data_IF_056905757830
#
_entry.id   IF_056905757830
#
_cell.length_a   1.000
_cell.length_b   1.000
_cell.length_c   1.000
_cell.angle_alpha   90.00
_cell.angle_beta   90.00
_cell.angle_gamma   90.00
#
_symmetry.space_group_name_H-M   'P 1'
#
loop_
_entity.id
_entity.type
_entity.pdbx_description
1 polymer ?
#
# COMPACT_ATOMS: atom_id res chain seq x y z
N UNK A 1 39.51 38.26 15.37
CA UNK A 1 37.93 39.06 15.40
C UNK A 1 37.71 37.98 15.03
N UNK A 2 36.61 36.99 15.17
CA UNK A 2 35.73 36.13 14.44
C UNK A 2 34.57 36.74 14.05
N UNK A 3 34.38 36.17 12.75
CA UNK A 3 33.34 36.72 11.99
C UNK A 3 32.07 35.56 12.06
N UNK A 4 30.89 35.85 12.72
CA UNK A 4 29.64 34.06 12.54
C UNK A 4 29.30 34.87 11.48
N UNK A 5 29.47 34.13 10.15
CA UNK A 5 28.75 34.23 9.42
C UNK A 5 27.68 33.28 9.38
N UNK A 6 26.35 33.90 9.81
CA UNK A 6 24.81 32.94 9.82
C UNK A 6 24.83 32.98 8.43
N UNK A 7 24.98 31.80 7.68
CA UNK A 7 24.41 31.22 6.75
C UNK A 7 23.13 31.08 6.90
N UNK A 8 22.00 31.25 5.93
CA UNK A 8 20.66 30.91 5.89
C UNK A 8 20.55 30.03 4.72
N UNK A 9 20.56 28.58 5.12
CA UNK A 9 20.76 27.98 3.91
C UNK A 9 19.36 27.47 3.48
N UNK A 10 19.26 27.84 2.21
CA UNK A 10 17.46 27.67 1.48
C UNK A 10 17.89 26.38 1.34
N UNK A 11 16.55 25.11 1.50
CA UNK A 11 16.90 23.42 1.17
C UNK A 11 15.76 23.87 0.60
N UNK A 12 15.31 22.94 -0.37
CA UNK A 12 13.85 22.63 -1.16
C UNK A 12 14.20 21.32 -1.54
N UNK A 13 13.19 20.68 -1.27
CA UNK A 13 12.35 19.59 -1.45
C UNK A 13 11.55 19.39 -2.81
N UNK A 14 11.49 18.38 -4.02
CA UNK A 14 10.63 17.84 -5.25
C UNK A 14 10.66 16.46 -5.45
N UNK A 15 9.77 15.62 -5.35
CA UNK A 15 9.40 14.45 -6.03
C UNK A 15 9.67 14.65 -7.61
N UNK A 16 10.19 13.50 -7.97
CA UNK A 16 10.46 13.75 -9.05
C UNK A 16 9.71 11.81 -9.29
N UNK A 17 9.30 11.16 -10.74
CA UNK A 17 8.55 10.39 -10.55
C UNK A 17 9.48 9.55 -11.89
N UNK A 18 9.07 8.09 -11.85
CA UNK A 18 10.16 7.47 -12.82
C UNK A 18 9.00 5.92 -12.90
N UNK A 19 8.80 5.88 -14.10
CA UNK A 19 7.91 5.11 -14.39
C UNK A 19 8.76 3.43 -15.11
N UNK A 20 7.80 2.27 -14.20
CA UNK A 20 8.59 0.67 -15.08
C UNK A 20 6.97 0.56 -15.89
N UNK A 21 8.17 0.02 -16.80
CA UNK A 21 7.28 -0.86 -18.02
C UNK A 21 7.35 -1.84 -18.40
N UNK A 22 5.88 -2.60 -18.69
CA UNK A 22 5.60 -3.75 -18.49
C UNK A 22 5.92 -4.68 -17.47
N UNK A 23 5.69 -4.12 -16.12
CA UNK A 23 5.38 -4.74 -14.91
C UNK A 23 4.31 -5.89 -15.17
N UNK A 24 5.00 -7.26 -14.31
CA UNK A 24 3.98 -8.30 -14.15
C UNK A 24 4.05 -8.24 -12.59
N UNK A 25 3.06 -9.35 -12.02
CA UNK A 25 3.18 -9.82 -10.68
C UNK A 25 4.22 -10.83 -10.53
N UNK A 26 4.72 -10.84 -9.68
CA UNK A 26 5.96 -12.53 -9.27
C UNK A 26 7.43 -11.59 -10.49
N UNK A 27 6.98 -11.03 -10.88
CA UNK A 27 8.48 -9.81 -11.52
C UNK A 27 9.40 -9.10 -11.09
N UNK A 28 10.85 -9.42 -10.58
CA UNK A 28 11.84 -8.65 -10.17
C UNK A 28 11.76 -7.00 -11.18
N UNK A 29 11.74 -5.77 -10.81
CA UNK A 29 12.14 -4.61 -10.93
C UNK A 29 12.82 -4.04 -10.52
N UNK A 30 13.87 -3.65 -11.90
CA UNK A 30 15.27 -2.31 -11.25
C UNK A 30 14.76 -1.05 -11.75
N UNK A 31 14.66 -0.21 -10.70
CA UNK A 31 14.72 1.04 -11.24
C UNK A 31 15.79 2.05 -10.83
N UNK A 32 16.68 2.24 -11.86
CA UNK A 32 17.80 3.17 -12.08
C UNK A 32 17.33 4.38 -11.07
N UNK A 33 17.73 5.17 -10.12
CA UNK A 33 17.46 6.02 -9.54
C UNK A 33 18.39 7.39 -10.28
N UNK A 34 17.48 8.50 -10.34
CA UNK A 34 17.98 9.38 -11.25
C UNK A 34 18.96 10.47 -10.34
N UNK A 35 19.58 11.08 -10.76
CA UNK A 35 20.32 11.77 -10.24
C UNK A 35 20.14 13.38 -10.47
N UNK A 36 18.39 14.01 -9.56
CA UNK A 36 18.07 15.19 -10.15
C UNK A 36 18.46 15.95 -8.78
N UNK A 37 18.33 16.22 -7.74
CA UNK A 37 18.93 16.71 -6.71
C UNK A 37 20.30 16.22 -6.29
N UNK A 38 21.18 17.24 -5.18
CA UNK A 38 21.87 16.78 -4.53
C UNK A 38 22.38 15.10 -3.67
N UNK A 39 20.87 15.16 -3.21
CA UNK A 39 20.45 14.33 -2.45
C UNK A 39 19.23 13.59 -2.65
N UNK A 40 18.85 12.43 -2.43
CA UNK A 40 17.49 11.90 -2.09
C UNK A 40 17.02 11.53 -0.53
N UNK A 41 15.96 11.53 -0.87
CA UNK A 41 15.29 10.95 1.12
C UNK A 41 14.34 9.99 0.61
N UNK A 42 12.93 10.07 0.99
CA UNK A 42 11.79 9.18 1.34
C UNK A 42 11.75 9.02 -0.46
N UNK A 43 11.13 7.52 -0.44
CA UNK A 43 10.42 7.35 -1.49
C UNK A 43 8.88 6.52 -1.49
N UNK A 44 8.22 6.62 -2.56
CA UNK A 44 6.98 6.23 -2.60
C UNK A 44 6.36 5.34 -4.08
N UNK A 45 6.19 4.05 -3.98
CA UNK A 45 5.75 3.31 -5.32
C UNK A 45 4.18 3.35 -4.89
N UNK A 46 3.70 4.02 -6.17
CA UNK A 46 2.46 4.36 -6.57
C UNK A 46 2.34 3.10 -7.90
N UNK A 47 1.02 1.77 -6.89
CA UNK A 47 1.19 1.16 -7.68
C UNK A 47 -0.47 1.01 -8.26
N UNK A 48 -0.88 0.56 -9.93
CA UNK A 48 -2.08 0.31 -10.02
C UNK A 48 -2.29 -0.66 -10.50
N UNK A 49 -3.28 -1.71 -10.07
CA UNK A 49 -3.63 -2.97 -10.44
C UNK A 49 -4.72 -2.78 -10.87
N UNK A 50 -5.08 -2.89 -11.71
CA UNK A 50 -6.42 -3.27 -13.02
C UNK A 50 -6.89 -4.30 -12.56
N UNK A 51 -8.68 -3.94 -12.22
CA UNK A 51 -9.74 -4.59 -11.96
C UNK A 51 -9.28 -6.33 -12.50
N UNK A 52 -9.57 -7.36 -11.87
CA UNK A 52 -9.37 -8.67 -12.57
C UNK A 52 -11.10 -8.92 -13.18
N UNK A 53 -11.07 -9.93 -14.08
CA UNK A 53 -12.38 -10.39 -14.11
C UNK A 53 -12.71 -11.28 -13.49
N UNK A 54 -13.67 -11.96 -12.90
CA UNK A 54 -14.03 -12.83 -12.88
C UNK A 54 -15.00 -13.73 -13.67
N UNK A 55 -15.08 -15.12 -13.96
CA UNK A 55 -15.98 -16.04 -14.23
C UNK A 55 -16.31 -17.34 -13.85
N UNK A 56 -17.34 -17.80 -13.87
CA UNK A 56 -17.62 -19.09 -13.32
C UNK A 56 -17.75 -19.86 -14.27
N UNK A 57 -17.23 -20.39 -14.28
CA UNK A 57 -17.64 -22.52 -15.06
C UNK A 57 -18.88 -23.32 -14.24
N UNK A 58 -19.61 -23.44 -14.93
CA UNK A 58 -20.40 -25.15 -14.17
C UNK A 58 -20.22 -26.40 -15.31
N UNK A 59 -20.85 -27.46 -15.05
CA UNK A 59 -21.79 -29.02 -15.89
C UNK A 59 -22.39 -28.57 -16.48
N UNK A 60 -23.43 -29.72 -16.24
CA UNK A 60 -24.35 -29.70 -17.14
C UNK A 60 -25.88 -28.97 -16.62
N UNK A 61 -25.83 -27.90 -15.63
CA UNK A 61 -26.45 -26.92 -15.16
C UNK A 61 -26.52 -25.45 -15.47
N UNK A 62 -27.58 -24.74 -16.33
CA UNK A 62 -27.84 -23.56 -16.43
C UNK A 62 -27.44 -22.82 -15.41
N UNK A 63 -26.60 -21.22 -15.68
CA UNK A 63 -26.80 -20.36 -14.63
C UNK A 63 -27.80 -19.93 -14.22
N UNK A 64 -27.88 -19.57 -12.84
CA UNK A 64 -29.07 -18.30 -12.17
C UNK A 64 -28.32 -16.97 -12.04
N UNK A 65 -29.29 -16.02 -12.31
CA UNK A 65 -28.64 -14.50 -11.92
C UNK A 65 -27.94 -14.39 -10.88
N UNK A 66 -28.22 -15.27 -9.82
CA UNK A 66 -28.08 -15.43 -8.51
C UNK A 66 -26.09 -16.09 -8.50
N UNK A 67 -26.12 -16.61 -9.73
CA UNK A 67 -24.61 -17.83 -9.86
C UNK A 67 -23.37 -16.60 -10.22
N UNK A 68 -22.84 -16.06 -9.19
CA UNK A 68 -21.85 -14.99 -9.09
C UNK A 68 -20.29 -15.54 -8.41
N UNK A 69 -19.56 -15.35 -8.93
CA UNK A 69 -18.23 -15.10 -8.48
C UNK A 69 -18.17 -13.97 -7.92
N UNK A 70 -17.39 -14.38 -6.54
CA UNK A 70 -17.09 -13.16 -5.43
C UNK A 70 -15.61 -13.09 -5.58
N UNK A 71 -15.11 -11.71 -5.25
CA UNK A 71 -13.81 -11.96 -4.55
C UNK A 71 -13.37 -10.50 -3.52
N UNK A 72 -12.17 -10.72 -3.15
CA UNK A 72 -11.61 -9.72 -2.60
C UNK A 72 -10.20 -9.74 -2.13
N UNK A 73 -9.57 -8.57 -2.13
CA UNK A 73 -8.70 -8.24 -1.61
C UNK A 73 -8.00 -9.03 -0.57
N UNK A 74 -6.76 -8.64 -0.05
CA UNK A 74 -6.30 -9.80 1.17
C UNK A 74 -6.31 -8.22 1.83
N UNK A 75 -5.93 -8.24 3.66
CA UNK A 75 -6.06 -7.13 4.18
C UNK A 75 -5.05 -6.59 4.04
N UNK A 76 -5.11 -5.20 4.27
CA UNK A 76 -4.13 -4.09 3.84
C UNK A 76 -2.67 -5.08 2.27
N UNK A 77 -3.75 -5.38 1.52
CA UNK A 77 -2.84 -5.33 0.00
C UNK A 77 -1.20 -4.59 -0.02
N UNK A 78 -1.64 -3.15 0.06
CA UNK A 78 -0.38 -2.29 -0.23
C UNK A 78 0.92 -2.62 0.83
N UNK A 79 0.42 -3.24 2.21
CA UNK A 79 1.86 -4.22 2.23
C UNK A 79 1.99 -5.20 1.70
N UNK A 80 1.12 -6.19 1.80
CA UNK A 80 1.08 -7.16 0.86
C UNK A 80 2.00 -7.46 -0.30
N UNK A 81 1.92 -6.00 -1.57
CA UNK A 81 2.50 -6.02 -2.90
C UNK A 81 3.88 -6.46 -3.35
N UNK A 82 4.62 -6.01 -2.47
CA UNK A 82 6.18 -6.31 -2.73
C UNK A 82 6.60 -7.75 -2.47
N UNK A 83 7.74 -8.26 -3.73
CA UNK A 83 8.13 -9.46 -2.76
C UNK A 83 9.43 -8.79 -2.01
N UNK A 84 10.43 -9.18 -2.16
CA UNK A 84 12.05 -8.65 -1.62
C UNK A 84 12.12 -6.67 -2.86
N UNK A 85 12.15 -5.91 -2.11
CA UNK A 85 12.64 -4.56 -2.14
C UNK A 85 14.46 -4.36 -1.51
N UNK A 86 14.83 -3.88 -2.56
CA UNK A 86 16.59 -4.27 -2.52
C UNK A 86 16.82 -2.70 -2.28
N UNK A 87 17.96 -2.16 -2.04
CA UNK A 87 18.62 -0.94 -2.03
C UNK A 87 20.07 -1.35 -2.54
N UNK A 88 20.26 -1.39 -3.89
CA UNK A 88 21.81 -1.84 -4.19
C UNK A 88 22.18 -0.56 -5.00
N UNK A 89 23.84 -0.62 -4.74
CA UNK A 89 24.77 0.38 -5.01
C UNK A 89 25.92 -0.73 -5.63
N UNK A 90 25.86 -0.36 -6.84
CA UNK A 90 27.30 -1.23 -7.87
C UNK A 90 27.26 -2.65 -7.20
N UNK A 91 26.19 -2.74 -7.62
CA UNK A 91 25.20 -4.70 -7.41
C UNK A 91 25.36 -5.35 -6.05
N UNK A 92 26.10 -4.34 -4.75
CA UNK A 92 25.71 -4.41 -3.67
C UNK A 92 24.41 -3.95 -3.02
N UNK A 93 23.74 -5.39 -2.12
CA UNK A 93 22.42 -4.75 -2.04
C UNK A 93 23.10 -4.35 -0.65
N UNK A 94 22.88 -2.89 -0.13
CA UNK A 94 23.27 -2.30 1.82
C UNK A 94 22.18 -2.78 1.82
N UNK A 95 20.69 -2.40 1.59
CA UNK A 95 19.29 -3.13 2.74
C UNK A 95 18.73 -3.85 1.67
N UNK A 96 17.61 -4.88 2.50
CA UNK A 96 17.14 -5.86 1.64
C UNK A 96 15.83 -6.14 2.73
N UNK A 97 14.82 -6.04 2.06
CA UNK A 97 13.27 -6.13 2.43
C UNK A 97 12.34 -7.58 2.43
N UNK A 98 11.84 -7.72 3.46
CA UNK A 98 10.89 -8.69 3.32
C UNK A 98 9.69 -8.15 4.07
N UNK A 99 9.09 -9.35 5.02
CA UNK A 99 7.42 -9.38 4.45
C UNK A 99 6.76 -8.71 6.40
N UNK A 100 7.68 -8.89 7.38
CA UNK A 100 7.08 -8.94 8.31
C UNK A 100 6.91 -7.62 9.19
N UNK A 101 7.92 -6.66 8.42
CA UNK A 101 8.13 -5.58 9.16
C UNK A 101 7.43 -4.15 8.64
N UNK A 102 6.67 -4.24 7.46
CA UNK A 102 5.34 -3.28 7.25
C UNK A 102 3.94 -3.40 8.32
N UNK A 103 4.24 -4.89 8.68
CA UNK A 103 2.98 -5.21 9.62
C UNK A 103 3.73 -4.80 10.97
N UNK A 104 5.09 -4.83 11.66
CA UNK A 104 5.76 -4.50 12.09
C UNK A 104 5.93 -3.01 12.37
N UNK A 105 5.48 -1.99 11.55
CA UNK A 105 5.64 -0.71 10.84
C UNK A 105 4.67 0.04 11.53
N UNK A 106 3.39 -0.64 11.11
CA UNK A 106 2.26 -0.69 11.30
C UNK A 106 1.88 -0.70 12.68
N UNK A 107 2.19 -2.00 13.09
CA UNK A 107 2.06 -1.96 14.98
C UNK A 107 2.76 -1.15 15.81
N UNK A 108 4.23 -0.94 15.61
CA UNK A 108 4.84 -0.40 16.57
C UNK A 108 5.35 1.18 16.12
N UNK A 109 5.18 1.68 14.68
CA UNK A 109 5.58 3.22 14.09
C UNK A 109 4.60 3.78 13.65
N UNK A 110 3.03 3.30 13.52
CA UNK A 110 2.63 4.24 13.00
C UNK A 110 1.75 4.65 13.72
N UNK A 111 1.53 6.06 13.99
CA UNK A 111 0.14 5.95 15.23
C UNK A 111 -0.62 6.61 14.85
N UNK A 112 -1.40 6.66 15.82
CA UNK A 112 -3.02 6.35 15.74
C UNK A 112 -4.00 7.18 14.82
N UNK A 113 -2.96 8.64 14.99
CA UNK A 113 -3.28 9.82 13.91
C UNK A 113 -3.23 9.68 12.69
N UNK A 114 -2.20 8.61 12.55
CA UNK A 114 -1.66 8.51 11.12
C UNK A 114 -2.38 6.82 10.74
N UNK A 115 -3.11 6.06 11.34
CA UNK A 115 -3.43 4.94 11.03
C UNK A 115 -4.69 4.72 9.80
N UNK A 116 -5.59 5.87 9.50
CA UNK A 116 -6.36 6.44 8.70
C UNK A 116 -5.61 6.25 7.11
N UNK A 117 -4.77 7.02 7.33
CA UNK A 117 -3.69 7.84 5.86
C UNK A 117 -3.05 6.07 5.46
N UNK A 118 -2.24 5.77 6.51
CA UNK A 118 -1.94 4.55 6.16
C UNK A 118 -2.76 3.32 5.50
N UNK A 119 -3.56 3.07 5.91
CA UNK A 119 -4.74 2.48 5.38
C UNK A 119 -5.06 2.56 4.03
N UNK A 120 -5.50 3.88 4.17
CA UNK A 120 -5.55 4.27 2.45
C UNK A 120 -4.58 4.02 1.39
N UNK A 121 -3.38 4.65 2.04
CA UNK A 121 -2.23 4.17 1.56
C UNK A 121 -1.49 2.81 0.78
N UNK A 122 -2.28 1.49 1.62
CA UNK A 122 -1.58 0.53 1.79
C UNK A 122 -3.58 -0.11 1.16
N UNK A 123 -4.32 0.07 0.69
CA UNK A 123 -5.42 -0.04 0.22
C UNK A 123 -6.25 -0.93 0.93
N UNK A 124 -5.88 -1.10 2.20
CA UNK A 124 -6.94 -1.41 3.75
C UNK A 124 -8.55 -0.61 3.71
N UNK A 125 -9.69 -1.17 3.81
CA UNK A 125 -10.46 -0.36 4.02
C UNK A 125 -10.76 -0.11 5.44
N UNK A 126 -11.88 1.57 5.34
CA UNK A 126 -11.98 1.97 6.59
C UNK A 126 -13.66 2.35 6.70
N UNK A 127 -14.20 2.03 8.09
CA UNK A 127 -15.48 2.12 8.04
C UNK A 127 -16.59 3.52 7.10
N UNK A 128 -17.52 3.49 6.79
CA UNK A 128 -18.05 4.57 6.45
C UNK A 128 -19.16 4.91 7.97
N UNK A 129 -19.14 5.79 8.53
CA UNK A 129 -19.91 6.27 9.68
C UNK A 129 -21.53 6.58 8.95
N UNK A 130 -22.15 5.53 9.37
CA UNK A 130 -23.81 5.68 9.57
C UNK A 130 -24.67 6.05 10.90
N UNK A 131 -25.62 6.84 10.77
CA UNK A 131 -26.31 7.62 11.81
C UNK A 131 -28.15 7.39 11.40
N UNK A 132 -28.44 6.46 12.20
CA UNK A 132 -30.03 6.66 12.33
C UNK A 132 -30.68 6.93 13.64
N UNK A 133 -32.04 7.04 13.56
CA UNK A 133 -32.61 7.30 14.71
C UNK A 133 -32.51 6.19 15.51
N UNK A 134 -33.21 5.99 16.52
CA UNK A 134 -33.92 5.23 17.38
C UNK A 134 -35.17 4.55 16.53
N UNK A 135 -35.92 3.59 16.34
CA UNK A 135 -37.49 3.82 16.00
C UNK A 135 -38.06 3.47 17.24
N UNK A 136 -38.95 4.77 17.76
CA UNK A 136 -40.31 4.25 19.21
C UNK A 136 -41.15 3.09 18.44
N UNK A 137 -41.10 2.56 19.33
CA UNK A 137 -42.31 1.56 18.39
C UNK A 137 -43.57 2.24 18.77
N UNK A 138 -43.59 2.50 20.31
CA UNK A 138 -44.49 2.11 20.93
C UNK A 138 -44.47 3.26 22.52
N UNK A 139 -44.47 4.53 22.67
CA UNK A 139 -44.58 5.55 23.36
C UNK A 139 -45.55 6.67 23.76
N UNK A 140 -46.02 6.72 24.53
CA UNK A 140 -47.05 7.97 25.05
C UNK A 140 -46.08 8.99 26.29
N UNK A 141 -44.59 8.36 25.90
CA UNK A 141 -43.65 9.20 26.85
C UNK A 141 -42.47 9.65 26.07
N UNK A 142 -42.09 10.93 26.57
CA UNK A 142 -40.75 11.69 25.66
C UNK A 142 -39.86 10.82 25.24
N UNK A 143 -39.75 11.80 23.90
CA UNK A 143 -39.16 10.47 22.89
C UNK A 143 -37.54 10.27 22.80
N UNK A 144 -36.81 9.31 22.51
CA UNK A 144 -35.88 8.71 22.80
C UNK A 144 -35.03 9.55 21.86
N UNK A 145 -34.18 10.97 22.09
CA UNK A 145 -33.31 11.54 21.56
C UNK A 145 -31.64 10.73 21.54
N UNK A 146 -31.87 9.49 21.49
CA UNK A 146 -30.61 9.04 21.16
C UNK A 146 -29.96 8.30 20.31
N UNK A 147 -29.81 8.56 19.05
CA UNK A 147 -29.38 7.78 17.93
C UNK A 147 -28.09 6.94 17.89
N UNK A 148 -28.64 5.96 16.94
CA UNK A 148 -27.93 4.44 16.97
C UNK A 148 -26.71 4.94 15.53
N UNK A 149 -25.94 4.86 16.02
CA UNK A 149 -24.05 4.68 15.01
C UNK A 149 -24.28 3.38 15.32
N UNK A 150 -23.63 3.37 13.30
CA UNK A 150 -23.70 2.14 13.01
C UNK A 150 -21.85 2.45 11.87
N UNK A 151 -21.54 1.46 11.95
CA UNK A 151 -20.29 1.33 11.29
C UNK A 151 -20.72 0.10 9.75
N UNK A 152 -20.32 0.51 8.57
CA UNK A 152 -20.36 -0.19 7.65
C UNK A 152 -18.83 -0.06 6.89
N UNK A 153 -18.74 -1.13 5.95
CA UNK A 153 -17.15 -1.52 4.84
C UNK A 153 -17.88 -2.34 4.46
N UNK A 154 -17.19 -0.85 2.85
CA UNK A 154 -17.50 -1.72 1.38
C UNK A 154 -16.30 -0.98 0.29
N UNK A 155 -15.36 -2.09 1.14
CA UNK A 155 -14.29 -1.51 0.16
C UNK A 155 -13.68 -2.93 -0.82
N UNK A 156 -12.38 -2.69 -0.87
CA UNK A 156 -11.52 -3.90 -1.58
C UNK A 156 -11.67 -5.11 -0.68
N UNK A 157 -11.64 -5.02 0.57
CA UNK A 157 -11.48 -6.55 1.63
C UNK A 157 -13.23 -6.69 1.83
N UNK A 158 -14.09 -6.22 1.08
CA UNK A 158 -15.27 -6.71 0.88
C UNK A 158 -15.93 -7.50 -0.01
N UNK A 159 -16.21 -8.45 -0.01
CA UNK A 159 -16.71 -9.32 -1.10
C UNK A 159 -17.55 -9.05 -1.94
N UNK A 160 -16.83 -8.65 -3.51
CA UNK A 160 -18.29 -8.28 -4.62
C UNK A 160 -17.97 -9.34 -5.78
N UNK A 161 -18.61 -9.17 -6.40
CA UNK A 161 -18.41 -9.91 -8.07
C UNK A 161 -17.26 -8.81 -9.07
N UNK A 162 -17.43 -7.59 -8.67
CA UNK A 162 -16.41 -6.82 -9.72
C UNK A 162 -15.75 -5.87 -8.58
N UNK A 163 -14.62 -5.12 -8.25
CA UNK A 163 -13.91 -4.04 -7.46
C UNK A 163 -13.82 -3.16 -8.84
N UNK A 164 -12.85 -1.72 -8.17
CA UNK A 164 -12.56 -1.05 -9.32
C UNK A 164 -11.02 -0.79 -9.45
N UNK A 165 -10.25 -0.43 -10.04
CA UNK A 165 -8.76 -0.95 -9.90
C UNK A 165 -7.96 -0.53 -8.38
N UNK A 166 -7.10 -0.97 -8.12
CA UNK A 166 -6.76 -1.02 -6.72
C UNK A 166 -5.02 -0.35 -6.95
N UNK A 167 -5.80 1.47 -6.94
CA UNK A 167 -4.48 2.11 -6.21
C UNK A 167 -3.85 2.08 -4.91
N UNK A 168 -2.82 1.58 -4.82
CA UNK A 168 -1.88 1.58 -3.16
C UNK A 168 -0.59 2.77 -3.85
N UNK A 169 -0.29 3.19 -2.90
CA UNK A 169 1.13 4.49 -2.41
C UNK A 169 1.64 3.71 -1.34
N UNK A 170 2.50 2.98 -1.87
CA UNK A 170 3.50 1.73 -0.61
C UNK A 170 4.97 2.85 -0.59
N UNK A 171 5.06 3.61 0.50
CA UNK A 171 6.11 4.18 0.85
C UNK A 171 7.17 3.19 0.59
N UNK A 172 7.89 3.21 0.42
CA UNK A 172 9.68 2.11 -0.11
C UNK A 172 10.41 2.65 1.08
N UNK A 173 10.43 1.45 1.89
CA UNK A 173 11.08 1.29 3.14
C UNK A 173 12.33 0.32 3.28
N UNK A 174 13.19 0.94 3.83
CA UNK A 174 14.28 0.25 3.94
C UNK A 174 15.26 0.27 5.40
N UNK A 175 15.82 1.80 5.93
CA UNK A 175 15.87 1.80 7.49
C UNK A 175 14.43 1.97 8.05
N UNK A 176 13.55 1.37 7.37
CA UNK A 176 12.06 1.28 7.69
C UNK A 176 11.27 -0.11 7.06
N UNK A 177 10.21 -0.79 6.78
CA UNK A 177 10.31 -1.87 6.40
C UNK A 177 8.20 -2.38 5.98
N UNK A 178 7.97 -3.49 5.33
CA UNK A 178 8.38 -4.72 4.84
C UNK A 178 7.30 -6.24 4.37
N UNK A 179 6.45 -6.92 3.68
CA UNK A 179 5.93 -6.96 2.16
C UNK A 179 4.65 -7.53 2.94
N UNK A 180 3.73 -8.61 2.22
CA UNK A 180 3.93 -9.78 1.20
C UNK A 180 2.15 -10.38 1.40
N UNK A 181 1.77 -11.02 -0.03
CA UNK A 181 0.51 -11.59 0.35
C UNK A 181 -0.91 -11.11 -0.42
N UNK A 182 -1.19 -11.11 -1.36
CA UNK A 182 -2.07 -10.02 -2.17
C UNK A 182 -3.78 -10.50 -2.08
N UNK A 183 -4.50 -11.67 -1.91
CA UNK A 183 -5.64 -12.22 -2.48
C UNK A 183 -6.12 -13.32 -1.53
N UNK A 184 -7.52 -12.98 -1.22
CA UNK A 184 -8.44 -14.45 -0.72
C UNK A 184 -10.00 -14.42 -1.30
N UNK A 185 -9.86 -15.83 -1.70
CA UNK A 185 -11.52 -16.28 -2.53
C UNK A 185 -12.47 -17.34 -2.47
N UNK A 186 -13.67 -17.18 -2.06
CA UNK A 186 -14.34 -17.80 -2.26
C UNK A 186 -15.70 -17.62 -3.07
N UNK A 187 -16.46 -19.17 -2.87
CA UNK A 187 -17.70 -18.90 -3.85
C UNK A 187 -19.18 -18.38 -3.05
N UNK A 188 -19.60 -17.51 -3.50
CA UNK A 188 -20.85 -16.85 -2.74
C UNK A 188 -22.14 -18.13 -1.63
N UNK A 189 -21.64 -17.56 -0.53
CA UNK A 189 -22.41 -18.56 0.81
C UNK A 189 -23.56 -18.60 0.41
N UNK A 190 -24.45 -17.92 -0.29
CA UNK A 190 -25.90 -18.42 -1.35
C UNK A 190 -26.11 -18.93 -2.51
N UNK A 191 -24.89 -19.51 -3.11
CA UNK A 191 -25.10 -20.41 -4.36
C UNK A 191 -25.27 -21.38 -3.66
N UNK A 192 -26.32 -22.55 -4.24
CA UNK A 192 -27.38 -23.75 -3.89
C UNK A 192 -25.96 -24.86 -4.18
N UNK A 193 -25.45 -25.37 -3.39
CA UNK A 193 -24.45 -26.34 -3.97
C UNK A 193 -25.05 -26.94 -4.47
N UNK A 194 -23.40 -27.59 -5.59
CA UNK A 194 -23.73 -29.08 -5.79
C UNK A 194 -23.15 -28.34 -7.65
N UNK A 195 -22.33 -28.82 -8.47
CA UNK A 195 -21.58 -28.46 -9.36
C UNK A 195 -21.07 -27.01 -9.93
N UNK A 196 -20.42 -26.12 -8.95
CA UNK A 196 -19.74 -25.09 -9.09
C UNK A 196 -18.46 -25.90 -9.59
N UNK A 197 -17.98 -25.94 -11.04
CA UNK A 197 -16.51 -25.88 -11.33
C UNK A 197 -15.72 -25.18 -11.99
N UNK A 198 -14.64 -24.62 -11.27
CA UNK A 198 -13.92 -24.13 -11.67
C UNK A 198 -14.41 -22.27 -11.75
N UNK A 199 -13.56 -21.40 -10.27
CA UNK A 199 -13.83 -20.63 -10.65
C UNK A 199 -12.81 -19.80 -11.21
N UNK A 200 -12.70 -19.04 -12.14
CA UNK A 200 -11.36 -18.55 -13.31
C UNK A 200 -11.27 -17.22 -12.68
N UNK A 201 -10.14 -16.44 -12.94
CA UNK A 201 -9.28 -15.47 -12.74
C UNK A 201 -8.89 -14.86 -13.74
N UNK A 202 -9.07 -13.57 -13.99
CA UNK A 202 -7.91 -12.91 -15.12
C UNK A 202 -6.38 -13.08 -14.33
N UNK A 203 -5.62 -12.92 -14.59
CA UNK A 203 -4.29 -12.64 -14.20
C UNK A 203 -4.18 -11.08 -14.30
N UNK A 204 -4.36 -10.77 -13.03
CA UNK A 204 -4.23 -9.09 -12.52
C UNK A 204 -3.26 -8.77 -13.23
N UNK A 205 -3.51 -7.58 -13.84
CA UNK A 205 -2.43 -6.68 -14.46
C UNK A 205 -1.95 -5.05 -13.86
N UNK A 206 -0.64 -5.16 -13.49
CA UNK A 206 -0.27 -3.54 -13.30
C UNK A 206 -0.62 -2.88 -14.49
N UNK A 207 -1.46 -1.67 -14.03
CA UNK A 207 -1.76 -0.79 -15.03
C UNK A 207 -0.38 0.49 -15.24
N UNK A 208 -0.38 0.76 -13.95
CA UNK A 208 1.26 1.80 -13.90
C UNK A 208 1.95 0.75 -12.39
N UNK A 209 3.44 1.46 -12.79
CA UNK A 209 4.22 1.63 -11.48
C UNK A 209 5.23 2.73 -11.46
N UNK A 210 5.11 3.21 -10.95
CA UNK A 210 5.56 4.74 -10.21
C UNK A 210 6.43 4.96 -8.79
N UNK A 211 7.51 4.94 -9.19
CA UNK A 211 8.28 5.05 -7.86
C UNK A 211 8.40 6.65 -8.02
N UNK A 212 8.04 7.55 -7.18
CA UNK A 212 8.17 8.88 -6.25
C UNK A 212 9.48 8.75 -5.42
N UNK A 213 10.86 9.61 -5.80
CA UNK A 213 12.02 10.01 -5.17
C UNK A 213 12.02 11.72 -4.86
N UNK A 214 11.54 11.76 -3.66
CA UNK A 214 12.22 13.03 -2.85
C UNK A 214 13.74 13.60 -3.25
N UNK A 215 13.35 14.42 -3.77
CA UNK A 215 15.19 15.11 -4.06
C UNK A 215 15.16 16.54 -3.26
N UNK A 216 16.41 16.39 -2.56
CA UNK A 216 16.87 17.12 -1.95
C UNK A 216 17.65 18.41 -2.91
N UNK A 217 17.66 19.68 -2.56
CA UNK A 217 18.58 20.83 -3.08
C UNK A 217 19.08 21.45 -2.25
N UNK A 218 20.28 22.16 -2.22
CA UNK A 218 21.24 22.88 -1.32
C UNK A 218 21.80 23.51 -2.14
N UNK A 219 22.44 24.95 -1.41
CA UNK A 219 23.22 25.83 -1.91
C UNK A 219 24.67 25.16 -1.98
N UNK A 220 25.42 25.60 -3.46
CA UNK A 220 26.57 24.75 -3.44
C UNK A 220 27.54 24.27 -2.89
N UNK A 221 27.60 25.76 -1.61
CA UNK A 221 28.53 26.31 -0.96
C UNK A 221 28.66 25.06 0.42
N UNK A 222 27.10 24.80 0.85
CA UNK A 222 26.73 23.89 1.80
C UNK A 222 26.97 22.35 1.23
N UNK A 223 26.85 22.15 -0.04
CA UNK A 223 26.91 21.07 -0.58
C UNK A 223 28.63 20.62 -0.58
N UNK A 224 29.43 21.49 -0.98
CA UNK A 224 30.64 21.50 -1.00
C UNK A 224 31.53 21.29 0.54
N UNK A 225 30.73 21.69 1.92
CA UNK A 225 31.01 21.99 3.23
C UNK A 225 30.59 20.31 3.71
N UNK A 226 29.55 19.86 3.19
CA UNK A 226 28.90 18.52 3.10
C UNK A 226 29.43 17.64 3.06
N UNK A 227 30.12 17.61 1.53
CA UNK A 227 30.90 16.47 1.09
C UNK A 227 32.48 16.31 1.74
N UNK A 228 32.84 17.49 2.00
CA UNK A 228 34.33 17.98 2.81
C UNK A 228 34.26 17.18 3.85
N UNK A 229 33.21 17.37 4.94
CA UNK A 229 33.28 17.38 6.31
C UNK A 229 32.48 15.80 6.65
N UNK A 230 31.83 15.51 5.72
CA UNK A 230 30.60 14.50 6.69
C UNK A 230 31.30 12.76 5.69
N UNK A 231 32.29 12.43 6.54
CA UNK A 231 33.05 11.42 6.25
C UNK A 231 32.50 9.77 6.10
N UNK A 232 31.28 10.03 6.76
CA UNK A 232 30.77 8.73 6.71
C UNK A 232 29.33 9.01 8.06
N UNK A 233 28.43 8.25 7.51
CA UNK A 233 26.48 8.50 8.24
C UNK A 233 26.39 7.42 8.38
N UNK A 234 25.57 7.02 9.58
CA UNK A 234 25.51 5.87 10.61
C UNK A 234 23.84 5.77 9.92
N UNK A 235 23.74 4.58 9.22
CA UNK A 235 22.69 3.59 8.96
C UNK A 235 22.07 3.02 9.54
N UNK A 236 20.58 2.71 9.55
CA UNK A 236 20.39 0.79 10.07
C UNK A 236 19.82 0.63 8.81
N UNK A 237 20.12 -1.03 9.49
CA UNK A 237 19.98 -2.02 7.77
C UNK A 237 19.26 -2.95 8.66
N UNK A 238 18.50 -3.66 7.80
CA UNK A 238 16.77 -5.16 8.39
C UNK A 238 17.98 -6.30 8.41
N UNK A 239 17.80 -7.27 9.17
CA UNK A 239 18.55 -8.19 9.25
C UNK A 239 17.35 -9.25 9.47
N UNK A 240 16.67 -10.32 8.55
CA UNK A 240 15.81 -11.28 8.69
C UNK A 240 16.54 -12.61 8.79
N UNK A 241 16.09 -13.17 10.25
CA UNK A 241 16.14 -14.30 10.04
C UNK A 241 15.25 -15.80 10.43
N UNK A 242 14.55 -16.97 9.23
CA UNK A 242 13.73 -17.47 9.04
C UNK A 242 14.51 -19.04 9.68
N UNK A 243 13.98 -19.73 10.48
CA UNK A 243 14.05 -20.93 10.94
C UNK A 243 12.85 -21.84 10.55
N UNK A 244 13.49 -22.69 9.50
CA UNK A 244 12.28 -23.83 9.35
C UNK A 244 12.53 -25.04 10.04
#
# INVERSE_FOLDING_TARGET
>A
MYSLIQYKSALKLQYFKQSANNVTLGSEIAIPILQYGDFFADMVANIVIHSPTTSLTRGTKSFTPSDVALYRHCDYPGEQIFDEVRFEVSSNPIDSCYSEAYVIHRQLHVPTDKIIAWNRCRGQEGPFTGVAPVLDANSTTTPVTAPVKHQVYDSYQTWKPSHRDLVLWVPLLFWLTQMQNLYHQIINPAAQTDDAKDLMFSTPQISAFDLYISNMFVPPEVHGIFIDRVVFTLIRVQRRQTHT
#
